data_IF_682221266618
#
_entry.id   IF_682221266618
#
_cell.length_a   1.000
_cell.length_b   1.000
_cell.length_c   1.000
_cell.angle_alpha   90.00
_cell.angle_beta   90.00
_cell.angle_gamma   90.00
#
_symmetry.space_group_name_H-M   'P 1'
#
loop_
_entity.id
_entity.type
_entity.pdbx_description
1 polymer ?
#
# COMPACT_ATOMS: atom_id res chain seq x y z
N UNK A 1 -1.12 17.82 -29.68
CA UNK A 1 -0.52 17.69 -29.03
C UNK A 1 0.48 19.31 -28.32
N UNK A 2 0.37 19.91 -27.47
CA UNK A 2 1.52 21.33 -27.31
C UNK A 2 3.15 20.78 -27.38
N UNK A 3 4.02 21.88 -27.72
CA UNK A 3 5.11 21.54 -27.18
C UNK A 3 5.57 21.63 -26.28
N UNK A 4 5.18 21.78 -25.16
CA UNK A 4 5.01 21.40 -23.63
C UNK A 4 5.18 20.14 -23.42
N UNK A 5 4.24 19.18 -24.15
CA UNK A 5 3.74 17.70 -23.69
C UNK A 5 4.53 16.86 -24.13
N UNK A 6 5.29 17.56 -25.23
CA UNK A 6 6.59 16.65 -26.06
C UNK A 6 7.85 16.50 -25.46
N UNK A 7 8.12 18.09 -24.43
CA UNK A 7 9.10 18.48 -23.80
C UNK A 7 9.13 17.26 -22.70
N UNK A 8 7.90 17.51 -22.08
CA UNK A 8 7.65 16.87 -20.50
C UNK A 8 8.10 15.18 -20.68
N UNK A 9 7.39 14.48 -21.75
CA UNK A 9 7.44 13.21 -22.14
C UNK A 9 9.15 12.64 -22.53
N UNK A 10 10.16 13.70 -23.34
CA UNK A 10 11.66 13.74 -23.03
C UNK A 10 11.86 13.32 -21.74
N UNK A 11 11.80 14.46 -21.16
CA UNK A 11 12.15 14.75 -19.69
C UNK A 11 12.00 13.68 -18.86
N UNK A 12 10.69 13.42 -18.54
CA UNK A 12 10.54 12.30 -17.94
C UNK A 12 11.32 10.65 -18.46
N UNK A 13 11.09 10.78 -19.95
CA UNK A 13 12.47 9.76 -20.82
C UNK A 13 13.93 9.87 -20.55
N UNK A 14 14.36 10.76 -20.03
CA UNK A 14 15.51 10.75 -19.64
C UNK A 14 16.00 10.34 -18.25
N UNK A 15 14.66 10.81 -17.50
CA UNK A 15 14.94 10.62 -15.53
C UNK A 15 14.37 9.23 -15.71
N UNK A 16 13.52 8.52 -16.49
CA UNK A 16 13.13 6.98 -15.71
C UNK A 16 13.27 5.86 -16.35
N UNK A 17 13.85 6.54 -17.93
CA UNK A 17 14.23 5.55 -18.97
C UNK A 17 12.93 4.78 -19.99
N UNK A 18 13.15 4.61 -21.30
CA UNK A 18 12.09 4.08 -22.30
C UNK A 18 11.38 2.95 -21.41
N UNK A 19 12.48 1.77 -20.96
CA UNK A 19 11.93 0.54 -20.30
C UNK A 19 11.25 0.71 -19.16
N UNK A 20 11.10 1.48 -18.40
CA UNK A 20 10.07 1.98 -17.37
C UNK A 20 8.88 2.74 -17.84
N UNK A 21 8.97 3.31 -18.60
CA UNK A 21 7.86 4.21 -19.39
C UNK A 21 6.80 3.19 -20.48
N UNK A 22 7.48 1.93 -20.83
CA UNK A 22 6.66 1.08 -21.67
C UNK A 22 6.39 -0.24 -21.09
N UNK A 23 6.49 -0.27 -19.58
CA UNK A 23 6.46 -1.36 -18.82
C UNK A 23 4.53 -1.31 -18.69
N UNK A 24 4.15 -2.52 -18.45
CA UNK A 24 2.38 -2.70 -18.56
C UNK A 24 2.22 -1.75 -17.12
N UNK A 25 2.91 -1.96 -16.02
CA UNK A 25 2.43 -1.62 -14.56
C UNK A 25 2.57 -0.14 -15.34
N UNK A 26 3.24 0.93 -15.76
CA UNK A 26 3.10 2.10 -15.79
C UNK A 26 2.03 2.13 -16.88
N UNK A 27 1.97 1.90 -17.84
CA UNK A 27 0.42 2.00 -18.19
C UNK A 27 -1.11 1.82 -17.20
N UNK A 28 -0.71 1.16 -16.53
CA UNK A 28 -1.97 0.70 -15.27
C UNK A 28 -1.98 1.78 -14.55
N UNK A 29 -0.87 2.09 -13.89
CA UNK A 29 -0.84 3.18 -13.06
C UNK A 29 -1.52 4.63 -13.87
N UNK A 30 -1.20 5.00 -14.69
CA UNK A 30 -1.55 5.97 -15.74
C UNK A 30 -3.02 6.21 -15.56
N UNK A 31 -3.71 4.62 -16.06
CA UNK A 31 -5.27 4.42 -16.28
C UNK A 31 -5.85 4.64 -14.67
N UNK A 32 -5.18 4.29 -13.88
CA UNK A 32 -5.84 4.88 -12.12
C UNK A 32 -5.59 5.52 -11.60
N UNK A 33 -4.58 7.00 -12.33
CA UNK A 33 -4.12 7.71 -11.81
C UNK A 33 -5.58 8.96 -12.71
N UNK A 34 -6.29 8.60 -14.20
CA UNK A 34 -6.93 9.42 -14.32
C UNK A 34 -8.56 8.96 -13.86
N UNK A 35 -8.73 7.42 -13.13
CA UNK A 35 -10.11 7.10 -12.40
C UNK A 35 -9.82 7.88 -11.40
N UNK A 36 -9.12 7.86 -10.27
CA UNK A 36 -8.98 8.21 -9.01
C UNK A 36 -8.06 9.32 -8.25
N UNK A 37 -7.37 9.98 -9.21
CA UNK A 37 -6.71 10.71 -8.80
C UNK A 37 -5.38 10.17 -7.59
N UNK A 38 -4.79 10.97 -6.84
CA UNK A 38 -3.73 10.61 -6.17
C UNK A 38 -4.18 9.27 -5.19
N UNK A 39 -5.27 8.68 -5.05
CA UNK A 39 -5.49 7.93 -4.72
C UNK A 39 -4.87 6.47 -4.87
N UNK A 40 -4.56 6.93 -6.08
CA UNK A 40 -4.13 5.59 -7.19
C UNK A 40 -2.85 5.52 -7.15
N UNK A 41 -1.90 6.44 -6.16
CA UNK A 41 -0.31 5.76 -6.28
C UNK A 41 0.02 5.44 -4.79
N UNK A 42 -0.75 4.84 -3.87
CA UNK A 42 -0.97 4.59 -2.80
C UNK A 42 -0.26 2.98 -2.81
N UNK A 43 1.43 2.96 -2.37
CA UNK A 43 2.34 1.70 -2.46
C UNK A 43 2.47 1.52 -1.52
N UNK A 44 2.57 0.44 -1.19
CA UNK A 44 2.98 -0.44 0.11
C UNK A 44 4.04 -0.87 0.20
N UNK A 45 4.90 -0.41 0.76
CA UNK A 45 6.50 -1.16 1.05
C UNK A 45 6.54 -1.91 2.15
N UNK A 46 6.85 -3.72 2.07
CA UNK A 46 7.43 -4.39 3.64
C UNK A 46 8.44 -4.52 3.10
N UNK A 47 9.86 -3.95 4.18
CA UNK A 47 11.02 -4.20 4.16
C UNK A 47 11.66 -5.40 4.38
N UNK A 48 12.56 -5.66 4.12
CA UNK A 48 13.06 -7.15 4.18
C UNK A 48 15.12 -6.52 4.50
N UNK A 49 15.31 -7.72 4.31
CA UNK A 49 17.20 -7.44 4.79
C UNK A 49 18.06 -7.11 4.16
N UNK A 50 17.32 -6.66 2.76
CA UNK A 50 18.48 -5.67 2.06
C UNK A 50 17.23 -4.73 1.15
N UNK A 51 17.59 -3.16 0.85
CA UNK A 51 16.21 -2.98 0.27
C UNK A 51 16.64 -3.41 -1.31
N UNK A 52 17.04 -4.12 -1.74
CA UNK A 52 17.10 -4.81 -2.88
C UNK A 52 16.43 -5.78 -2.98
N UNK A 53 15.67 -6.72 -1.43
CA UNK A 53 14.94 -7.12 -1.28
C UNK A 53 13.40 -6.84 -0.76
N UNK A 54 13.34 -5.83 -0.76
CA UNK A 54 11.96 -4.76 -0.18
C UNK A 54 11.14 -5.52 -1.06
N UNK A 55 9.89 -5.23 -1.55
CA UNK A 55 8.47 -5.62 -1.71
C UNK A 55 7.58 -4.37 -2.17
N UNK A 56 7.21 -4.05 -3.04
CA UNK A 56 6.52 -3.07 -3.41
C UNK A 56 4.78 -3.46 -4.00
N UNK A 57 4.37 -3.00 -3.33
CA UNK A 57 2.90 -3.42 -3.75
C UNK A 57 1.49 -2.12 -4.13
N UNK A 58 0.94 -2.43 -5.20
CA UNK A 58 -0.07 -1.47 -5.92
C UNK A 58 -1.15 -1.25 -5.45
N UNK A 59 -1.20 -0.99 -4.07
CA UNK A 59 -2.62 -1.14 -2.85
C UNK A 59 -3.66 -0.40 -3.72
N UNK A 60 -3.90 0.65 -4.74
CA UNK A 60 -5.23 1.30 -4.93
C UNK A 60 -5.77 -0.24 -6.17
N UNK A 61 -5.04 -0.78 -7.32
CA UNK A 61 -5.05 -1.93 -7.77
C UNK A 61 -5.53 -3.06 -6.94
N UNK A 62 -5.16 -3.59 -6.45
CA UNK A 62 -4.84 -4.87 -5.53
C UNK A 62 -6.81 -4.42 -4.22
N UNK A 63 -6.56 -3.64 -4.20
CA UNK A 63 -7.76 -3.08 -3.20
C UNK A 63 -9.29 -2.81 -4.51
N UNK A 64 -9.14 -2.29 -5.10
CA UNK A 64 -10.09 -2.75 -6.44
C UNK A 64 -10.47 -3.46 -7.24
N UNK A 65 -9.31 -4.66 -7.03
CA UNK A 65 -9.89 -6.24 -7.82
C UNK A 65 -9.87 -7.11 -6.18
N UNK A 66 -9.64 -6.78 -4.96
CA UNK A 66 -10.02 -7.55 -3.62
C UNK A 66 -11.30 -7.33 -3.86
N UNK A 67 -12.02 -6.15 -3.77
CA UNK A 67 -13.68 -5.55 -3.77
C UNK A 67 -14.88 -6.25 -4.47
N UNK A 68 -13.82 -7.03 -5.99
CA UNK A 68 -15.34 -7.38 -6.50
C UNK A 68 -14.79 -8.73 -7.10
N UNK A 69 -13.55 -9.24 -6.19
CA UNK A 69 -13.28 -11.36 -6.01
C UNK A 69 -13.39 -11.78 -5.23
N UNK A 70 -13.36 -10.97 -3.66
CA UNK A 70 -12.72 -11.85 -2.53
C UNK A 70 -14.40 -11.55 -1.78
N UNK A 71 -14.58 -12.02 -0.82
CA UNK A 71 -15.99 -11.58 0.20
C UNK A 71 -15.13 -11.71 1.84
N UNK A 72 -15.72 -10.75 2.41
CA UNK A 72 -14.86 -10.32 3.48
C UNK A 72 -15.38 -11.60 4.39
N UNK A 73 -13.99 -11.31 5.45
CA UNK A 73 -14.37 -12.74 6.21
C UNK A 73 -13.75 -12.19 7.94
N UNK A 74 -14.10 -12.44 9.00
CA UNK A 74 -13.53 -12.42 10.21
C UNK A 74 -12.43 -12.78 10.40
N UNK A 75 -11.56 -11.96 10.73
CA UNK A 75 -10.16 -12.30 11.54
C UNK A 75 -10.37 -11.92 12.77
N UNK A 76 -8.68 -12.29 14.00
CA UNK A 76 -8.87 -11.30 14.76
C UNK A 76 -7.41 -10.43 14.89
N UNK A 77 -7.54 -9.75 15.88
CA UNK A 77 -6.34 -8.49 15.91
C UNK A 77 -4.98 -9.36 16.34
N UNK A 78 -3.89 -9.06 15.25
CA UNK A 78 -3.00 -9.88 15.93
C UNK A 78 -1.90 -8.55 17.13
N UNK A 79 -2.12 -8.59 18.27
CA UNK A 79 -1.49 -7.22 18.70
C UNK A 79 0.40 -7.33 18.45
N UNK A 80 1.09 -8.79 18.36
CA UNK A 80 2.68 -8.46 18.13
C UNK A 80 2.48 -8.07 16.55
N UNK A 81 1.65 -8.00 15.73
CA UNK A 81 1.48 -7.25 14.36
C UNK A 81 1.57 -5.97 14.51
N UNK A 82 0.54 -5.10 15.71
CA UNK A 82 0.23 -4.10 15.83
C UNK A 82 1.27 -3.30 16.06
N UNK A 83 1.75 -3.91 17.17
CA UNK A 83 3.14 -3.27 17.88
C UNK A 83 4.24 -3.43 16.85
N UNK A 84 4.57 -4.30 15.88
CA UNK A 84 5.72 -4.29 14.63
C UNK A 84 5.43 -2.83 13.47
N UNK A 85 4.40 -3.22 13.60
CA UNK A 85 3.70 -1.67 12.51
C UNK A 85 3.87 -0.46 13.11
N UNK A 86 3.66 -0.25 14.74
CA UNK A 86 4.02 1.27 15.17
C UNK A 86 5.57 1.07 15.08
N UNK A 87 6.22 0.27 15.65
CA UNK A 87 8.24 0.10 16.07
C UNK A 87 8.70 0.39 14.69
N UNK A 88 8.00 -0.25 13.70
CA UNK A 88 8.95 -0.14 12.11
C UNK A 88 8.76 1.37 11.29
N UNK A 89 7.56 1.88 11.86
CA UNK A 89 7.53 3.11 11.37
C UNK A 89 6.52 3.14 10.08
N UNK A 90 6.08 1.76 9.80
CA UNK A 90 5.53 1.69 8.79
C UNK A 90 3.98 2.32 8.80
N UNK A 91 3.03 2.58 9.78
CA UNK A 91 2.58 3.67 10.33
C UNK A 91 2.79 4.91 10.74
N UNK A 92 2.07 6.24 9.96
CA UNK A 92 2.59 7.39 10.56
C UNK A 92 1.66 7.74 11.97
N UNK A 93 2.07 8.59 12.82
CA UNK A 93 1.69 8.95 13.94
C UNK A 93 0.63 9.54 14.29
N UNK A 94 0.88 10.74 13.53
CA UNK A 94 -0.10 11.84 13.42
C UNK A 94 -1.53 11.35 12.01
N UNK A 95 -1.35 10.62 10.84
CA UNK A 95 -2.75 9.73 9.99
C UNK A 95 -2.96 8.81 11.52
N UNK A 96 -2.64 8.45 12.91
CA UNK A 96 -3.62 7.91 13.69
C UNK A 96 -4.32 8.49 14.84
N UNK A 97 -3.81 9.78 14.94
CA UNK A 97 -4.50 10.59 15.51
C UNK A 97 -6.14 11.38 15.00
N UNK A 98 -5.55 11.50 13.80
CA UNK A 98 -6.76 12.16 12.73
C UNK A 98 -7.48 10.77 12.63
N UNK A 99 -7.65 9.81 12.60
CA UNK A 99 -8.13 8.63 12.07
C UNK A 99 -9.78 8.18 12.57
N UNK A 100 -10.50 8.67 12.48
CA UNK A 100 -12.11 8.36 13.03
C UNK A 100 -12.12 7.33 12.71
N UNK A 101 -12.65 6.41 14.35
CA UNK A 101 -13.31 5.03 14.46
C UNK A 101 -14.60 4.80 13.80
N UNK A 102 -14.44 4.29 12.66
CA UNK A 102 -16.10 4.64 12.48
C UNK A 102 -16.85 3.13 12.73
N UNK A 103 -18.57 3.76 12.67
CA UNK A 103 -19.02 2.73 13.15
C UNK A 103 -19.10 1.36 12.74
N UNK A 104 -18.76 0.99 11.34
CA UNK A 104 -17.78 -0.31 10.59
C UNK A 104 -16.60 -0.31 10.18
N UNK A 105 -15.71 -0.86 11.07
CA UNK A 105 -14.79 -0.47 10.00
C UNK A 105 -14.65 -0.97 8.86
N UNK A 106 -14.20 -0.73 8.12
CA UNK A 106 -13.35 -1.28 6.46
C UNK A 106 -12.72 -2.15 6.59
N UNK A 107 -12.71 -3.35 5.86
CA UNK A 107 -12.07 -4.12 6.17
C UNK A 107 -10.81 -3.88 5.47
N UNK A 108 -9.59 -4.81 6.05
CA UNK A 108 -8.17 -4.88 5.86
C UNK A 108 -8.33 -5.72 5.01
N UNK A 109 -6.52 -5.52 4.29
CA UNK A 109 -6.00 -6.71 3.27
C UNK A 109 -5.16 -7.44 4.10
N UNK A 110 -5.38 -8.29 4.31
CA UNK A 110 -4.09 -9.65 4.31
C UNK A 110 -3.33 -10.42 3.50
N UNK A 111 -2.02 -9.97 3.43
CA UNK A 111 -1.28 -11.55 2.26
C UNK A 111 -0.84 -12.44 3.16
N UNK A 112 -0.94 -13.77 2.70
CA UNK A 112 -0.72 -14.81 3.35
C UNK A 112 0.38 -15.10 2.90
N UNK A 113 1.23 -15.62 3.98
CA UNK A 113 2.77 -16.06 3.72
C UNK A 113 3.34 -15.25 2.96
N UNK A 114 3.23 -13.88 3.12
CA UNK A 114 3.94 -12.85 2.07
C UNK A 114 5.12 -12.79 2.51
N UNK A 115 5.62 -12.75 4.06
CA UNK A 115 7.23 -12.86 4.56
C UNK A 115 7.88 -14.61 5.08
N UNK A 116 7.04 -15.44 4.28
CA UNK A 116 7.30 -17.05 4.37
C UNK A 116 6.30 -17.35 5.11
N UNK A 117 6.11 -18.67 5.46
CA UNK A 117 5.10 -19.76 5.66
C UNK A 117 4.48 -19.85 7.32
N UNK A 118 3.45 -19.22 7.55
CA UNK A 118 3.00 -18.64 8.61
C UNK A 118 3.01 -16.90 8.70
N UNK A 119 3.79 -16.52 8.14
CA UNK A 119 4.40 -15.24 8.19
C UNK A 119 3.32 -14.26 7.51
N UNK A 120 2.05 -14.13 7.82
CA UNK A 120 0.95 -12.88 6.86
C UNK A 120 1.86 -11.58 7.02
N UNK A 121 0.68 -10.94 6.54
CA UNK A 121 1.34 -8.96 6.61
C UNK A 121 0.15 -8.66 6.24
N UNK A 122 -0.19 -7.31 6.78
CA UNK A 122 -0.70 -6.14 6.07
C UNK A 122 -0.87 -5.48 5.68
N UNK A 123 -1.38 -5.52 4.33
CA UNK A 123 -1.06 -4.84 3.14
C UNK A 123 -1.58 -3.80 2.77
N UNK A 124 -2.84 -3.50 3.24
CA UNK A 124 -3.56 -2.54 3.07
C UNK A 124 -3.86 -2.35 4.43
N UNK A 125 -4.51 -0.92 4.80
CA UNK A 125 -5.13 -0.69 6.12
C UNK A 125 -4.61 -0.31 7.41
N UNK A 126 -2.91 -0.28 7.38
CA UNK A 126 -2.39 -0.33 8.63
C UNK A 126 -2.77 0.49 9.71
N UNK A 127 -2.94 1.69 9.08
CA UNK A 127 -3.33 3.02 9.82
C UNK A 127 -4.41 2.23 10.88
N UNK A 128 -5.81 1.84 9.96
CA UNK A 128 -6.90 1.40 10.50
C UNK A 128 -6.36 -0.06 11.20
N UNK A 129 -5.53 -1.04 11.16
CA UNK A 129 -5.21 -1.94 11.87
C UNK A 129 -4.98 -1.40 13.15
N UNK A 130 -4.07 -0.31 13.48
CA UNK A 130 -3.39 0.02 14.47
C UNK A 130 -4.01 1.08 15.07
N UNK A 131 -5.20 1.99 14.66
CA UNK A 131 -5.93 2.79 15.40
C UNK A 131 -7.21 1.91 16.18
N UNK A 132 -7.41 0.42 14.96
CA UNK A 132 -8.01 -0.08 16.38
C UNK A 132 -7.22 -1.31 17.47
N UNK A 133 -6.26 -1.25 17.55
CA UNK A 133 -5.43 -1.99 18.44
C UNK A 133 -5.14 -0.89 19.33
N UNK A 134 -5.26 0.27 19.63
CA UNK A 134 -4.71 1.16 20.07
C UNK A 134 -6.26 1.81 20.72
N UNK A 135 -7.13 1.63 20.17
CA UNK A 135 -8.57 1.97 20.60
C UNK A 135 -8.80 0.65 21.80
N UNK A 136 -8.59 -0.66 21.20
CA UNK A 136 -9.11 -2.14 21.96
C UNK A 136 -8.21 -1.81 22.99
N UNK A 137 -6.74 -1.37 23.32
CA UNK A 137 -5.85 -1.46 24.66
C UNK A 137 -6.80 -0.18 25.69
N UNK A 138 -7.11 0.92 24.88
CA UNK A 138 -7.42 1.98 25.93
C UNK A 138 -9.17 2.03 26.47
N UNK A 139 -9.55 0.50 25.50
CA UNK A 139 -11.14 -0.01 26.39
C UNK A 139 -10.88 -1.48 27.15
N UNK A 140 -9.23 -1.52 27.88
CA UNK A 140 -8.94 -2.69 28.46
C UNK A 140 -8.89 -4.16 27.79
N UNK A 141 -8.98 -4.10 26.54
CA UNK A 141 -8.86 -5.32 25.58
C UNK A 141 -7.42 -5.65 25.59
N UNK A 142 -6.75 -5.26 25.42
CA UNK A 142 -5.07 -5.61 25.23
C UNK A 142 -5.43 -7.26 25.25
N UNK A 143 -4.92 -8.04 24.87
CA UNK A 143 -4.04 -9.39 24.50
C UNK A 143 -5.56 -10.32 24.77
N UNK A 144 -6.63 -9.46 23.98
CA UNK A 144 -8.01 -10.36 24.02
C UNK A 144 -8.36 -10.56 22.92
N UNK A 145 -9.31 -11.44 22.19
CA UNK A 145 -9.29 -11.66 20.89
C UNK A 145 -10.51 -10.30 20.64
N UNK A 146 -9.67 -9.45 19.69
CA UNK A 146 -10.36 -8.33 19.02
C UNK A 146 -11.13 -8.44 17.31
N UNK A 147 -12.15 -8.90 17.16
CA UNK A 147 -12.63 -9.09 15.95
C UNK A 147 -12.37 -7.80 14.51
N UNK A 148 -11.88 -8.25 13.78
CA UNK A 148 -11.83 -7.54 12.24
C UNK A 148 -12.33 -7.68 10.95
N UNK A 149 -12.92 -7.32 10.29
CA UNK A 149 -13.65 -7.41 8.83
C UNK A 149 -12.17 -7.54 8.39
N UNK A 150 -11.78 -8.33 7.44
CA UNK A 150 -10.38 -8.58 6.62
C UNK A 150 -11.08 -9.68 5.17
N UNK A 151 -10.11 -8.87 4.33
CA UNK A 151 -10.05 -9.94 2.89
C UNK A 151 -8.42 -10.84 3.17
N UNK A 152 -8.33 -12.28 2.84
CA UNK A 152 -7.05 -12.74 2.43
C UNK A 152 -6.43 -12.93 1.42
N UNK A 153 -5.63 -12.94 0.74
CA UNK A 153 -4.83 -12.41 -0.30
C UNK A 153 -3.96 -14.05 -0.43
N UNK A 154 -4.03 -15.04 -1.17
CA UNK A 154 -3.41 -16.15 -1.22
C UNK A 154 -2.05 -15.75 -2.02
N UNK A 155 -0.85 -16.17 -2.45
CA UNK A 155 0.37 -16.01 -2.63
C UNK A 155 0.15 -15.81 -4.00
N UNK A 156 -0.91 -16.47 -5.02
CA UNK A 156 -0.65 -16.24 -6.68
C UNK A 156 -1.93 -15.16 -6.63
N UNK A 157 -2.58 -14.66 -5.47
CA UNK A 157 -3.59 -13.31 -5.37
C UNK A 157 -2.69 -12.17 -4.91
N UNK A 158 -1.92 -12.10 -4.64
CA UNK A 158 -1.50 -10.96 -4.04
C UNK A 158 0.30 -10.81 -5.27
N UNK A 159 0.49 -11.50 -5.24
CA UNK A 159 2.07 -11.60 -6.17
C UNK A 159 1.67 -10.97 -7.42
N UNK A 160 0.50 -10.94 -8.47
CA UNK A 160 0.21 -9.44 -9.23
C UNK A 160 0.13 -8.39 -9.46
N UNK A 161 -0.21 -7.71 -7.88
CA UNK A 161 0.00 -6.29 -7.13
C UNK A 161 1.41 -5.85 -6.87
N UNK A 162 2.19 -6.58 -6.92
CA UNK A 162 3.89 -6.51 -7.19
C UNK A 162 4.73 -5.74 -7.98
N UNK A 163 5.00 -4.53 -7.76
CA UNK A 163 6.20 -3.46 -8.41
C UNK A 163 7.07 -3.84 -8.58
N UNK A 164 7.64 -3.99 -10.04
CA UNK A 164 9.04 -4.03 -9.54
C UNK A 164 10.19 -3.64 -9.43
N UNK A 165 10.84 -3.78 -9.01
CA UNK A 165 11.72 -3.16 -8.11
C UNK A 165 12.37 -1.92 -8.57
N UNK A 166 12.78 -2.24 -10.61
CA UNK A 166 13.69 -1.51 -11.03
C UNK A 166 12.58 -0.37 -11.34
N UNK A 167 10.91 -0.49 -11.40
CA UNK A 167 9.74 0.24 -11.43
C UNK A 167 9.76 1.48 -9.78
N UNK A 168 10.12 0.45 -9.24
CA UNK A 168 9.69 1.38 -7.32
C UNK A 168 11.14 2.48 -7.59
N UNK A 169 12.57 1.43 -7.70
CA UNK A 169 13.49 2.64 -7.79
C UNK A 169 13.46 3.99 -8.42
N UNK A 170 13.31 3.49 -10.02
CA UNK A 170 13.14 4.69 -10.84
C UNK A 170 11.84 5.48 -10.41
N UNK A 171 10.64 4.99 -9.93
CA UNK A 171 9.29 6.17 -9.36
C UNK A 171 9.98 6.61 -7.75
N UNK A 172 11.01 6.15 -7.39
CA UNK A 172 11.87 6.88 -6.26
C UNK A 172 10.40 6.48 -5.11
N UNK A 173 10.20 5.56 -5.09
CA UNK A 173 8.70 4.52 -3.73
C UNK A 173 9.84 4.45 -2.66
N UNK A 174 11.19 4.18 -2.83
CA UNK A 174 12.30 4.23 -1.90
C UNK A 174 12.62 4.91 -0.95
N UNK A 175 12.91 6.33 -1.48
CA UNK A 175 13.10 7.69 -0.90
C UNK A 175 12.31 8.67 -0.27
N UNK A 176 10.76 7.75 -0.58
CA UNK A 176 10.13 8.80 0.57
C UNK A 176 8.69 8.39 1.09
N UNK A 177 9.40 7.52 2.13
CA UNK A 177 8.59 6.83 3.16
C UNK A 177 8.77 7.61 4.42
N UNK A 178 9.64 8.73 4.07
CA UNK A 178 9.73 9.40 5.45
C UNK A 178 9.40 10.70 5.18
N UNK A 179 8.19 11.87 5.30
CA UNK A 179 7.89 12.88 5.44
C UNK A 179 7.71 13.20 3.76
N UNK A 180 6.46 13.71 3.76
CA UNK A 180 5.65 14.44 2.48
C UNK A 180 4.97 13.76 1.55
N UNK A 181 4.34 13.82 1.44
CA UNK A 181 3.17 13.81 0.13
C UNK A 181 4.49 14.70 -1.22
N UNK A 182 5.13 14.25 -1.43
CA UNK A 182 5.67 14.60 -3.04
C UNK A 182 5.26 13.89 -3.70
N UNK A 183 4.11 14.31 -4.45
CA UNK A 183 3.01 14.90 -5.59
C UNK A 183 3.95 13.68 -6.48
N UNK A 184 3.39 13.36 -6.91
CA UNK A 184 4.16 12.60 -8.30
C UNK A 184 2.63 13.30 -8.67
N UNK A 185 2.38 14.45 -9.74
CA UNK A 185 1.62 14.50 -10.20
C UNK A 185 1.83 14.57 -11.67
N UNK A 186 0.79 13.42 -12.24
CA UNK A 186 0.33 13.65 -13.48
C UNK A 186 -0.94 14.77 -13.48
N UNK A 187 -0.52 16.03 -13.61
CA UNK A 187 -1.58 16.79 -13.93
C UNK A 187 -2.23 16.34 -15.53
N UNK A 188 -3.60 16.28 -15.15
CA UNK A 188 -4.45 16.04 -16.39
C UNK A 188 -3.87 16.79 -17.54
N UNK A 189 -3.71 15.95 -18.60
CA UNK A 189 -3.70 16.03 -19.69
C UNK A 189 -5.43 16.18 -20.31
#
# INVERSE_FOLDING_TARGET
MSSESRNRRRELRRQVGKRVLEHPYMKRMRINLREAGDAATEVYRLERQSPEEHLYFDVYTMRKWTLGNLSVVGTFLDWGRADHLITSGAVDPDRIKDHTILATPEPIIIGVNVCGPGNDQVLDGAHRYVTCALAAAAMGLQGQPVPMPAYFLEPEQWKKFLIPNFIAKALRFDENYVNDSHKWTARKD
#
